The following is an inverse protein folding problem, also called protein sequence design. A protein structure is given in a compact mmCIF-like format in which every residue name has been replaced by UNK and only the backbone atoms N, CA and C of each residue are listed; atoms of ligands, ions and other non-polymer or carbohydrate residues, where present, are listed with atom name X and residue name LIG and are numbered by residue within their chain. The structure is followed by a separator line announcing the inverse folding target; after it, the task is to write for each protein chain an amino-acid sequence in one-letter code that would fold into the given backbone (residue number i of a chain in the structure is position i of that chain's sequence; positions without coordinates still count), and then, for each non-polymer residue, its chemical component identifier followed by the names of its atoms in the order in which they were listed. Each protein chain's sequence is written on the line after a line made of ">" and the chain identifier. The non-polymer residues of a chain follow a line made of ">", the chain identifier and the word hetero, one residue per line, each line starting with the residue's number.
data_IF_497028395712
#
_entry.id   IF_497028395712
#
_cell.length_a   1.000
_cell.length_b   1.000
_cell.length_c   1.000
_cell.angle_alpha   90.00
_cell.angle_beta   90.00
_cell.angle_gamma   90.00
#
_symmetry.space_group_name_H-M   'P 1'
#
loop_
_entity.id
_entity.type
_entity.pdbx_description
1 polymer ?
#
# COMPACT_ATOMS: atom_id res chain seq x y z
N UNK A 1 -6.09 9.21 -2.20
CA UNK A 1 -5.46 7.92 -1.40
C UNK A 1 -4.58 7.90 -1.09
N UNK A 2 -3.65 7.63 -2.26
CA UNK A 2 -1.83 7.58 -1.40
C UNK A 2 -1.19 7.98 -0.72
N UNK A 3 -1.88 9.77 -1.27
CA UNK A 3 -1.44 11.22 -0.74
C UNK A 3 -1.93 10.94 0.81
N UNK A 4 -2.88 10.89 1.10
CA UNK A 4 -3.70 10.93 2.28
C UNK A 4 -3.42 9.67 3.23
N UNK A 5 -3.07 8.38 2.63
CA UNK A 5 -2.81 7.52 3.43
C UNK A 5 -1.16 7.72 4.20
N UNK A 6 -0.28 8.17 3.33
CA UNK A 6 1.15 9.01 3.59
C UNK A 6 0.88 9.43 4.69
N UNK A 7 -0.04 10.75 4.95
CA UNK A 7 -0.19 11.63 5.79
C UNK A 7 -0.88 10.87 7.09
N UNK A 8 -1.56 9.69 6.86
CA UNK A 8 -1.81 8.99 7.96
C UNK A 8 -0.68 8.71 8.78
N UNK A 9 0.12 7.64 8.23
CA UNK A 9 1.09 6.68 8.70
C UNK A 9 2.75 8.13 9.43
N UNK A 10 2.52 9.16 9.07
CA UNK A 10 3.48 10.05 9.71
C UNK A 10 2.57 11.09 11.14
N UNK A 11 1.29 10.80 11.11
CA UNK A 11 0.67 11.61 12.01
C UNK A 11 0.93 11.30 13.11
N UNK A 12 1.16 12.23 14.26
CA UNK A 12 1.57 12.13 15.71
C UNK A 12 0.02 12.59 16.44
N UNK A 13 -0.82 13.46 15.79
CA UNK A 13 -1.75 13.85 16.44
C UNK A 13 -2.99 13.27 16.38
N UNK A 14 -4.01 12.60 17.31
CA UNK A 14 -5.20 12.57 17.60
C UNK A 14 -5.58 13.23 16.98
N UNK A 15 -5.99 14.32 16.70
CA UNK A 15 -7.21 15.45 16.78
C UNK A 15 -6.64 15.51 15.09
N UNK A 16 -5.44 15.42 14.41
CA UNK A 16 -5.10 15.77 12.99
C UNK A 16 -4.96 14.01 12.67
N UNK A 17 -4.90 13.33 13.18
CA UNK A 17 -5.35 11.61 12.40
C UNK A 17 -6.66 11.76 12.41
N UNK A 18 -7.70 12.38 12.90
CA UNK A 18 -8.95 12.10 12.91
C UNK A 18 -9.98 13.17 11.88
N UNK A 19 -9.12 14.31 11.66
CA UNK A 19 -9.22 14.97 10.00
C UNK A 19 -8.63 14.18 8.82
N UNK A 20 -7.52 13.71 8.83
CA UNK A 20 -7.04 12.42 7.55
C UNK A 20 -7.86 11.47 7.38
N UNK A 21 -8.50 10.84 8.47
CA UNK A 21 -8.83 9.38 8.54
C UNK A 21 -10.25 9.56 7.55
N UNK A 22 -10.80 10.74 8.07
CA UNK A 22 -12.30 11.29 7.02
C UNK A 22 -11.98 11.86 5.70
N UNK A 23 -10.60 12.28 5.46
CA UNK A 23 -10.39 12.58 4.05
C UNK A 23 -10.09 11.00 3.34
N UNK A 24 -9.56 10.41 3.80
CA UNK A 24 -8.61 8.63 3.77
C UNK A 24 -10.32 7.92 3.45
N UNK A 25 -11.24 8.33 4.53
CA UNK A 25 -12.63 7.46 4.50
C UNK A 25 -13.49 7.85 3.09
N UNK A 26 -13.40 8.74 2.64
CA UNK A 26 -14.24 9.42 1.78
C UNK A 26 -13.95 8.92 0.51
N UNK A 27 -12.60 8.98 0.21
CA UNK A 27 -11.90 8.48 -0.85
C UNK A 27 -11.71 7.22 -0.84
N UNK A 28 -12.05 6.40 -0.10
CA UNK A 28 -11.64 5.00 0.47
C UNK A 28 -13.32 4.18 -0.12
N UNK A 29 -14.34 5.34 0.01
CA UNK A 29 -15.88 5.14 -0.18
C UNK A 29 -15.97 5.15 -1.88
N UNK A 30 -15.27 5.95 -2.52
CA UNK A 30 -15.41 6.47 -3.86
C UNK A 30 -14.63 5.02 -4.46
N UNK A 31 -13.29 4.62 -4.27
CA UNK A 31 -12.85 3.52 -4.54
C UNK A 31 -13.33 2.78 -4.78
N UNK A 32 -13.92 2.10 -3.33
CA UNK A 32 -14.90 1.03 -3.32
C UNK A 32 -15.97 0.54 -4.33
N UNK A 33 -17.07 1.61 -4.63
CA UNK A 33 -18.16 2.04 -5.80
C UNK A 33 -17.29 1.58 -7.10
N UNK A 34 -15.92 2.58 -7.45
CA UNK A 34 -15.41 2.20 -8.76
C UNK A 34 -14.73 1.39 -9.13
N UNK A 35 -14.43 0.48 -8.16
CA UNK A 35 -13.66 -0.77 -7.77
C UNK A 35 -14.37 -1.72 -8.30
N UNK A 36 -15.77 -1.90 -7.86
CA UNK A 36 -16.71 -2.81 -7.60
C UNK A 36 -17.49 -2.31 -9.24
N UNK A 37 -17.50 -1.53 -9.80
CA UNK A 37 -18.15 -1.55 -11.78
C UNK A 37 -16.84 -1.98 -11.76
N UNK A 38 -15.56 -1.74 -11.97
CA UNK A 38 -15.10 -1.87 -13.10
C UNK A 38 -14.79 -3.65 -12.54
N UNK A 39 -14.85 -3.88 -11.41
CA UNK A 39 -15.15 -5.76 -11.00
C UNK A 39 -15.63 -6.54 -11.97
N UNK A 40 -17.37 -5.78 -12.40
CA UNK A 40 -17.84 -6.33 -12.74
C UNK A 40 -17.95 -6.20 -14.62
N UNK A 41 -17.43 -5.49 -14.88
CA UNK A 41 -17.07 -5.31 -16.24
C UNK A 41 -15.53 -6.16 -16.77
N UNK A 42 -14.68 -6.70 -15.87
CA UNK A 42 -13.56 -7.41 -16.21
C UNK A 42 -13.93 -9.00 -16.92
N UNK A 43 -13.50 -8.86 -17.80
CA UNK A 43 -13.42 -10.25 -18.84
C UNK A 43 -13.36 -11.73 -18.48
N UNK A 44 -11.77 -11.23 -17.78
CA UNK A 44 -11.15 -12.16 -17.28
C UNK A 44 -11.42 -12.66 -16.09
N UNK A 45 -11.74 -14.22 -15.50
CA UNK A 45 -12.18 -14.42 -14.12
C UNK A 45 -11.03 -14.30 -13.12
N UNK A 46 -9.56 -14.60 -13.81
CA UNK A 46 -8.54 -14.52 -13.37
C UNK A 46 -8.41 -12.64 -12.44
N UNK A 47 -8.57 -11.92 -13.54
CA UNK A 47 -8.94 -10.11 -13.02
C UNK A 47 -9.76 -10.25 -12.12
N UNK A 48 -11.09 -10.50 -12.44
CA UNK A 48 -12.23 -10.37 -11.19
C UNK A 48 -12.04 -11.18 -10.04
N UNK A 49 -11.55 -12.02 -9.94
CA UNK A 49 -11.08 -12.66 -8.57
C UNK A 49 -9.73 -11.69 -7.72
N UNK A 50 -9.11 -11.76 -8.21
CA UNK A 50 -7.86 -10.72 -7.97
C UNK A 50 -8.34 -9.13 -7.30
N UNK A 51 -9.26 -8.55 -8.13
CA UNK A 51 -10.26 -7.36 -8.02
C UNK A 51 -10.98 -7.64 -6.32
N UNK A 52 -11.99 -8.64 -6.56
CA UNK A 52 -12.48 -9.18 -5.43
C UNK A 52 -11.60 -9.33 -4.37
N UNK A 53 -10.58 -9.91 -4.00
CA UNK A 53 -9.27 -9.88 -3.33
C UNK A 53 -9.29 -8.64 -2.59
N UNK A 54 -8.57 -8.07 -3.86
CA UNK A 54 -8.38 -6.41 -3.32
C UNK A 54 -9.08 -5.58 -2.43
N UNK A 55 -10.18 -5.59 -3.25
CA UNK A 55 -11.24 -5.12 -2.61
C UNK A 55 -11.88 -5.48 -0.82
N UNK A 56 -11.77 -6.89 -0.83
CA UNK A 56 -12.35 -7.60 0.87
C UNK A 56 -11.16 -7.37 1.30
N UNK A 57 -9.51 -6.60 1.08
CA UNK A 57 -8.40 -6.68 1.50
C UNK A 57 -8.48 -5.45 2.26
N UNK A 58 -9.05 -4.33 1.45
CA UNK A 58 -9.43 -3.07 1.56
C UNK A 58 -10.09 -2.53 2.31
N UNK A 59 -11.01 -3.26 2.24
CA UNK A 59 -12.20 -2.84 3.44
C UNK A 59 -12.09 -3.17 4.86
N UNK A 60 -11.33 -4.61 4.96
CA UNK A 60 -10.97 -5.08 6.11
C UNK A 60 -9.66 -4.12 6.92
N UNK A 61 -8.83 -3.97 6.34
CA UNK A 61 -7.37 -2.90 6.81
C UNK A 61 -8.18 -1.79 7.24
N UNK A 62 -8.47 -0.74 6.36
CA UNK A 62 -9.52 0.14 6.63
C UNK A 62 -10.34 0.54 8.12
N UNK A 63 -10.81 -0.61 7.92
CA UNK A 63 -11.08 -0.59 9.26
C UNK A 63 -10.20 -1.12 10.71
N UNK A 64 -9.66 -1.43 10.28
CA UNK A 64 -8.12 -1.95 11.35
C UNK A 64 -6.95 -0.54 11.44
N UNK A 65 -7.01 -0.06 10.24
CA UNK A 65 -6.20 1.41 10.47
C UNK A 65 -6.83 2.40 11.43
N UNK A 66 -8.03 2.73 12.00
CA UNK A 66 -8.81 3.15 12.91
C UNK A 66 -8.01 3.11 14.50
N UNK A 67 -8.27 1.42 14.17
CA UNK A 67 -8.04 0.67 15.68
C UNK A 67 -6.16 0.52 15.88
N UNK A 68 -5.63 0.34 15.13
CA UNK A 68 -3.63 0.40 14.93
C UNK A 68 -3.20 1.99 15.95
N UNK A 69 -3.70 2.75 14.56
CA UNK A 69 -3.50 4.03 14.63
C UNK A 69 -3.69 4.33 16.26
N UNK A 70 -4.62 5.03 16.55
CA UNK A 70 -4.92 4.70 17.67
C UNK A 70 -4.54 4.22 19.15
N UNK A 71 -4.06 3.42 19.07
CA UNK A 71 -3.24 2.26 19.76
C UNK A 71 -1.56 2.86 19.98
N UNK A 72 -1.34 3.31 18.88
CA UNK A 72 0.12 3.61 18.98
C UNK A 72 -0.02 4.76 19.36
N UNK A 73 -0.99 5.71 18.84
CA UNK A 73 -1.11 6.86 19.38
C UNK A 73 -1.12 7.36 21.22
N UNK A 74 -1.66 6.28 21.41
CA UNK A 74 -2.15 6.16 22.64
C UNK A 74 -0.34 5.65 23.64
N UNK A 75 0.07 4.78 23.08
CA UNK A 75 1.16 3.89 23.65
C UNK A 75 3.03 3.98 22.87
N UNK A 76 2.99 5.45 22.26
CA UNK A 76 3.77 5.65 21.00
C UNK A 76 5.27 4.56 21.18
N UNK A 77 5.64 4.55 22.54
CA UNK A 77 6.99 3.34 22.84
C UNK A 77 6.48 1.77 22.19
N UNK A 78 4.97 2.17 22.51
CA UNK A 78 5.19 0.48 22.04
C UNK A 78 5.49 -0.32 20.48
N UNK A 79 6.60 -1.13 20.93
CA UNK A 79 7.10 -1.52 19.34
C UNK A 79 5.72 -2.39 18.49
N UNK A 80 4.83 -3.29 19.64
CA UNK A 80 4.42 -4.24 18.99
C UNK A 80 3.42 -3.22 18.49
N UNK A 81 2.48 -1.83 19.27
CA UNK A 81 1.61 -1.09 18.49
C UNK A 81 2.27 -0.80 17.04
N UNK A 82 3.56 0.08 17.36
CA UNK A 82 4.21 0.32 15.54
C UNK A 82 3.71 -0.61 14.71
N UNK A 83 4.58 -1.87 14.90
CA UNK A 83 4.75 -3.28 14.03
C UNK A 83 3.12 -3.39 13.56
N UNK A 84 2.44 -3.22 14.47
CA UNK A 84 0.67 -3.54 13.72
C UNK A 84 0.10 -2.35 12.98
N UNK A 85 0.54 -1.20 13.78
CA UNK A 85 -0.28 0.04 12.41
C UNK A 85 0.60 -0.30 10.99
N UNK A 86 2.17 -0.35 11.21
CA UNK A 86 2.76 -0.23 9.91
C UNK A 86 2.37 -1.69 8.84
N UNK A 87 2.79 -2.73 9.60
CA UNK A 87 1.46 -4.17 8.92
C UNK A 87 0.54 -3.86 8.37
N UNK A 88 -0.23 -2.97 8.89
CA UNK A 88 -2.02 -2.28 8.03
C UNK A 88 -1.54 -1.64 6.75
N UNK A 89 -0.55 -0.88 7.47
CA UNK A 89 -0.15 0.76 5.51
C UNK A 89 0.54 -0.43 4.53
N UNK A 90 1.58 -1.14 4.98
CA UNK A 90 1.77 -2.31 3.84
C UNK A 90 0.54 -3.08 2.92
N UNK A 91 -0.13 -3.70 4.07
CA UNK A 91 -2.16 -4.49 3.43
C UNK A 91 -2.58 -3.91 2.74
N UNK A 92 -2.59 -2.21 2.90
CA UNK A 92 -3.38 -1.49 2.28
C UNK A 92 -2.64 -0.90 1.31
N UNK A 93 -1.35 -0.43 0.92
CA UNK A 93 -0.62 -0.42 -0.14
C UNK A 93 -0.70 -1.32 -1.33
N UNK A 94 -0.22 -2.36 -0.36
CA UNK A 94 -0.66 -3.75 -1.79
C UNK A 94 -1.47 -4.29 -2.10
N UNK A 95 -2.97 -4.13 -1.42
CA UNK A 95 -4.06 -4.07 -2.02
C UNK A 95 -4.60 -2.97 -2.92
N UNK A 96 -3.82 -1.52 -2.44
CA UNK A 96 -4.17 -0.65 -4.02
C UNK A 96 -3.50 -0.90 -5.10
N UNK A 97 -2.22 -0.96 -4.85
CA UNK A 97 -1.27 -1.89 -6.17
C UNK A 97 -2.10 -3.18 -6.48
N UNK A 98 -2.76 -4.36 -6.17
CA UNK A 98 -3.51 -5.16 -6.69
C UNK A 98 -4.57 -4.49 -7.84
N UNK A 99 -5.33 -3.40 -6.95
CA UNK A 99 -6.12 -2.89 -8.06
C UNK A 99 -5.73 -2.07 -8.91
N UNK A 100 -4.87 -1.37 -9.06
CA UNK A 100 -3.78 -0.63 -9.97
C UNK A 100 -3.88 -2.24 -11.23
N UNK A 101 -3.02 -3.17 -11.08
CA UNK A 101 -2.63 -4.22 -12.03
C UNK A 101 -4.28 -4.79 -11.98
N UNK A 102 -5.67 -4.59 -11.89
CA UNK A 102 -6.60 -4.89 -12.39
C UNK A 102 -7.45 -4.32 -13.25
N UNK A 103 -7.01 -2.59 -13.17
CA UNK A 103 -7.08 -1.55 -13.53
C UNK A 103 -6.76 -1.70 -15.33
N UNK A 104 -5.00 -1.81 -15.14
CA UNK A 104 -4.51 -1.23 -15.90
C UNK A 104 -4.09 -2.57 -16.67
N UNK A 105 -5.04 -3.36 -17.20
CA UNK A 105 -4.82 -4.86 -17.50
C UNK A 105 -3.61 -5.64 -17.35
N UNK A 106 -3.09 -5.28 -15.85
CA UNK A 106 -1.67 -6.12 -15.77
C UNK A 106 -0.33 -5.19 -16.64
N UNK A 107 -0.68 -3.98 -17.61
CA UNK A 107 0.77 -2.74 -17.98
C UNK A 107 0.76 -2.01 -16.59
N UNK A 108 1.32 -2.24 -15.55
CA UNK A 108 1.83 -1.06 -14.61
C UNK A 108 3.12 -0.91 -15.39
N UNK A 109 3.48 0.53 -15.40
CA UNK A 109 5.16 0.92 -15.02
C UNK A 109 5.38 0.54 -13.89
N UNK A 110 6.32 -0.50 -13.62
CA UNK A 110 6.50 -0.46 -11.60
C UNK A 110 7.83 0.77 -11.56
N UNK A 111 7.20 1.75 -10.79
CA UNK A 111 7.78 2.64 -10.63
C UNK A 111 8.57 2.09 -8.79
N UNK A 112 9.56 1.62 -9.01
CA UNK A 112 10.05 0.73 -7.35
C UNK A 112 10.42 1.88 -6.16
N UNK A 113 9.97 3.26 -6.67
CA UNK A 113 10.62 4.52 -5.94
C UNK A 113 8.97 4.87 -5.14
N UNK A 114 8.21 4.65 -5.98
CA UNK A 114 6.96 5.28 -5.08
C UNK A 114 6.24 5.37 -3.81
N UNK A 115 6.90 4.32 -3.92
CA UNK A 115 6.25 3.73 -1.76
C UNK A 115 7.64 4.00 -1.16
N UNK A 116 8.66 4.01 -1.44
CA UNK A 116 10.09 3.91 -0.56
C UNK A 116 10.64 5.25 0.44
N UNK A 117 10.31 5.23 1.29
CA UNK A 117 10.54 6.51 1.92
C UNK A 117 12.21 5.09 2.37
N UNK A 118 13.11 6.31 1.76
CA UNK A 118 14.64 5.88 2.06
C UNK A 118 14.97 6.49 3.50
N UNK A 119 14.76 5.40 4.59
CA UNK A 119 15.99 5.95 5.75
C UNK A 119 17.36 5.18 5.26
N UNK A 120 17.97 6.43 5.29
CA UNK A 120 19.33 6.51 5.47
C UNK A 120 20.21 5.35 5.88
N UNK A 121 21.06 4.99 5.07
CA UNK A 121 22.72 5.23 5.21
C UNK A 121 23.43 3.69 4.81
N UNK A 122 24.08 4.35 3.93
CA UNK A 122 25.63 3.56 2.91
C UNK A 122 24.56 2.46 1.77
N UNK A 123 25.51 2.79 0.70
CA UNK A 123 25.37 1.97 -0.96
C UNK A 123 26.34 1.14 -1.03
N UNK A 124 25.41 -0.08 -1.07
CA UNK A 124 26.92 -1.34 -1.55
C UNK A 124 25.77 -2.19 -2.17
N UNK A 125 25.20 -2.11 -3.59
CA UNK A 125 24.35 -3.14 -3.87
C UNK A 125 24.99 -4.12 -4.66
N UNK A 126 25.11 -4.92 -3.61
CA UNK A 126 25.82 -6.47 -3.74
C UNK A 126 25.06 -7.28 -4.97
N UNK A 127 23.68 -7.11 -5.10
CA UNK A 127 22.57 -7.39 -5.75
C UNK A 127 23.06 -7.29 -7.09
N UNK A 128 23.13 -5.91 -7.03
CA UNK A 128 23.43 -4.85 -8.69
C UNK A 128 24.58 -5.68 -9.08
N UNK A 129 25.88 -5.42 -8.61
CA UNK A 129 27.17 -6.27 -8.88
C UNK A 129 27.32 -8.01 -9.31
N UNK A 130 26.48 -8.22 -8.94
CA UNK A 130 26.34 -9.57 -8.97
C UNK A 130 25.01 -10.22 -10.04
N UNK A 131 24.15 -9.21 -10.53
CA UNK A 131 23.62 -9.57 -11.45
C UNK A 131 24.13 -8.82 -12.95
N UNK A 132 24.84 -7.64 -12.70
CA UNK A 132 25.75 -7.37 -14.21
C UNK A 132 27.10 -8.16 -14.39
N UNK A 133 27.69 -8.76 -13.65
CA UNK A 133 28.62 -9.92 -13.32
C UNK A 133 27.75 -11.44 -14.10
N UNK A 134 26.66 -11.57 -13.69
CA UNK A 134 25.61 -12.41 -14.42
C UNK A 134 25.80 -12.40 -16.41
N UNK A 135 25.31 -10.97 -16.10
CA UNK A 135 24.96 -10.39 -17.31
C UNK A 135 26.11 -10.62 -18.50
N UNK A 136 26.99 -9.71 -17.79
CA UNK A 136 28.73 -9.83 -18.61
C UNK A 136 28.93 -11.00 -18.75
N UNK A 137 29.14 -12.05 -18.15
CA UNK A 137 29.19 -13.48 -18.40
C UNK A 137 28.41 -14.54 -19.61
N UNK A 138 27.40 -14.04 -20.15
CA UNK A 138 26.31 -14.21 -20.83
C UNK A 138 26.44 -13.81 -22.41
N UNK A 139 27.17 -12.36 -22.51
CA UNK A 139 27.44 -11.98 -23.38
C UNK A 139 28.81 -11.45 -24.43
N UNK A 140 29.76 -12.85 -23.76
CA UNK A 140 30.79 -13.66 -24.04
C UNK A 140 30.70 -15.15 -24.37
#
# INVERSE_FOLDING_TARGET
>A
VAYSLSRLEVCRSFTEFVKIFAEFGGEMVDLAHRSGDRQHDLKSEKRRAQMGVARAALERHTMLLLTSSKTLLRHPESESALQCRDGVFDQIRTALQLIAICVCDGVLPVDPVRFVQTSSEEPLDIGIQLTANAAIKQLT
#
